data_IF_922412607875
#
_entry.id   IF_922412607875
#
_cell.length_a   1.000
_cell.length_b   1.000
_cell.length_c   1.000
_cell.angle_alpha   90.00
_cell.angle_beta   90.00
_cell.angle_gamma   90.00
#
_symmetry.space_group_name_H-M   'P 1'
#
loop_
_entity.id
_entity.type
_entity.pdbx_description
1 polymer ?
#
# COMPACT_ATOMS: atom_id res chain seq x y z
N UNK A 1 -14.71 -8.51 -1.41
CA UNK A 1 -13.85 -7.77 -2.15
C UNK A 1 -13.91 -6.22 -0.61
N UNK A 2 -12.76 -6.08 -0.55
CA UNK A 2 -12.57 -4.65 0.27
C UNK A 2 -12.50 -3.41 0.01
N UNK A 3 -13.43 -3.28 -0.05
CA UNK A 3 -13.97 -1.68 -0.42
C UNK A 3 -12.39 -0.74 -0.38
N UNK A 4 -11.52 -0.40 -1.01
CA UNK A 4 -10.50 0.07 -1.11
C UNK A 4 -10.88 1.75 -1.96
N UNK A 5 -10.61 2.61 -0.81
CA UNK A 5 -11.16 3.86 -0.84
C UNK A 5 -10.27 4.48 -2.30
N UNK A 6 -10.53 5.43 -3.34
CA UNK A 6 -9.96 5.45 -4.39
C UNK A 6 -9.92 6.91 -3.80
N UNK A 7 -8.56 7.26 -4.22
CA UNK A 7 -8.62 9.06 -3.84
C UNK A 7 -7.40 9.79 -4.84
N UNK A 8 -7.41 10.62 -5.32
CA UNK A 8 -6.46 11.40 -6.21
C UNK A 8 -5.45 11.42 -5.21
N UNK A 9 -3.99 11.12 -5.48
CA UNK A 9 -2.57 10.97 -4.70
C UNK A 9 -2.12 12.42 -5.63
N UNK A 10 -1.48 13.13 -5.06
CA UNK A 10 -0.73 14.45 -5.59
C UNK A 10 0.90 13.98 -5.06
N UNK A 11 1.37 13.19 -6.08
CA UNK A 11 2.99 12.71 -5.53
C UNK A 11 3.74 13.88 -6.69
N UNK A 12 5.47 13.88 -6.30
CA UNK A 12 6.33 14.16 -7.26
C UNK A 12 6.61 13.37 -8.46
N UNK A 13 6.27 13.55 -9.68
CA UNK A 13 6.60 12.78 -11.36
C UNK A 13 7.73 11.76 -11.18
N UNK A 14 8.77 12.82 -10.35
CA UNK A 14 10.42 12.24 -10.79
C UNK A 14 10.30 10.84 -9.53
N UNK A 15 9.97 11.02 -8.26
CA UNK A 15 9.73 10.22 -7.17
C UNK A 15 8.43 9.06 -7.64
N UNK A 16 7.33 9.48 -8.69
CA UNK A 16 6.31 8.45 -8.92
C UNK A 16 7.28 7.35 -9.71
N UNK A 17 8.08 7.92 -11.16
CA UNK A 17 8.77 7.00 -11.82
C UNK A 17 10.26 6.15 -10.85
N UNK A 18 10.47 6.48 -9.81
CA UNK A 18 11.37 5.38 -9.14
C UNK A 18 10.12 4.74 -8.61
N UNK A 19 9.55 4.85 -7.75
CA UNK A 19 8.10 3.96 -7.43
C UNK A 19 7.75 2.84 -8.39
N UNK A 20 7.41 3.27 -9.78
CA UNK A 20 6.58 2.51 -10.89
C UNK A 20 7.88 1.85 -11.29
N UNK A 21 9.04 2.26 -11.11
CA UNK A 21 10.59 1.15 -11.46
C UNK A 21 10.68 -0.30 -10.34
N UNK A 22 10.51 0.23 -8.88
CA UNK A 22 10.61 -0.30 -7.93
C UNK A 22 9.72 -1.70 -7.85
N UNK A 23 8.43 -0.95 -8.23
CA UNK A 23 7.19 -1.93 -8.68
C UNK A 23 7.17 -2.85 -9.88
N UNK A 24 8.08 -2.58 -10.66
CA UNK A 24 8.17 -3.57 -11.52
C UNK A 24 9.77 -4.46 -11.74
N UNK A 25 10.45 -4.00 -10.86
CA UNK A 25 11.28 -5.37 -9.87
C UNK A 25 10.75 -6.25 -9.20
N UNK A 26 10.30 -5.89 -8.64
CA UNK A 26 9.00 -6.51 -7.67
C UNK A 26 8.12 -7.50 -8.08
N UNK A 27 7.81 -7.33 -9.31
CA UNK A 27 6.80 -8.16 -10.24
C UNK A 27 5.02 -7.60 -10.02
N UNK A 28 5.50 -6.32 -9.09
CA UNK A 28 3.88 -5.93 -8.74
C UNK A 28 3.14 -4.25 -9.44
N UNK A 29 1.65 -4.19 -9.38
CA UNK A 29 1.40 -2.39 -9.65
C UNK A 29 1.87 -1.84 -8.82
N UNK A 30 2.04 -0.57 -9.30
CA UNK A 30 2.50 0.68 -8.99
C UNK A 30 1.62 0.56 -7.60
N UNK A 31 0.07 0.33 -7.70
CA UNK A 31 -0.58 0.97 -6.69
C UNK A 31 -0.45 -0.04 -5.67
N UNK A 32 -0.15 -1.36 -5.83
CA UNK A 32 0.05 -2.67 -4.92
C UNK A 32 1.12 -2.22 -3.75
N UNK A 33 2.10 -1.74 -4.92
CA UNK A 33 3.40 -1.34 -4.01
C UNK A 33 3.46 0.23 -3.28
N UNK A 34 3.00 1.14 -4.06
CA UNK A 34 2.72 2.22 -2.99
C UNK A 34 1.88 1.86 -1.74
N UNK A 35 0.70 1.14 -1.79
CA UNK A 35 0.23 0.46 -0.66
C UNK A 35 1.06 -0.01 0.53
N UNK A 36 2.36 -1.37 -0.18
CA UNK A 36 3.01 -1.85 0.63
C UNK A 36 3.67 -0.53 1.44
N UNK A 37 4.60 0.22 0.51
CA UNK A 37 5.38 0.89 0.93
C UNK A 37 4.98 2.12 2.27
N UNK A 38 3.65 2.56 2.10
CA UNK A 38 2.56 2.90 3.06
C UNK A 38 2.85 2.33 4.31
N UNK A 39 2.20 1.37 3.90
CA UNK A 39 1.86 0.18 5.08
C UNK A 39 3.53 0.21 5.68
N UNK A 40 4.30 -0.47 5.51
CA UNK A 40 5.55 -0.40 6.07
C UNK A 40 6.12 0.78 6.92
N UNK A 41 6.14 1.71 6.10
CA UNK A 41 6.23 3.36 6.96
C UNK A 41 5.19 3.63 8.01
N UNK A 42 3.84 3.16 7.81
CA UNK A 42 3.19 3.04 8.96
C UNK A 42 3.62 1.99 10.35
N UNK A 43 4.15 0.67 10.03
CA UNK A 43 4.40 0.06 10.88
C UNK A 43 5.20 0.57 11.68
N UNK A 44 6.28 1.24 10.19
CA UNK A 44 8.04 1.28 11.23
C UNK A 44 7.30 2.60 12.70
N UNK A 45 6.39 3.60 11.86
CA UNK A 45 6.10 4.71 13.24
C UNK A 45 4.78 3.97 13.95
N UNK A 46 5.28 2.93 14.35
CA UNK A 46 4.15 2.66 15.45
C UNK A 46 2.47 3.07 15.10
N UNK A 47 2.27 2.80 14.36
CA UNK A 47 1.37 3.88 13.60
C UNK A 47 -0.16 2.45 12.77
N UNK A 48 0.87 2.03 12.72
CA UNK A 48 -0.16 0.68 12.21
C UNK A 48 -0.22 -0.48 13.76
N UNK A 49 -1.84 -0.17 14.30
CA UNK A 49 -1.55 -1.37 15.08
C UNK A 49 -1.73 -2.68 14.25
N UNK A 50 -1.07 -3.56 14.96
CA UNK A 50 -1.16 -5.11 14.86
C UNK A 50 -2.22 -5.53 14.77
N UNK A 51 -3.39 -5.56 13.60
CA UNK A 51 -4.57 -5.66 13.58
C UNK A 51 -4.91 -7.43 14.02
N UNK A 52 -5.33 -7.30 15.74
CA UNK A 52 -5.65 -8.89 15.98
C UNK A 52 -7.38 -9.06 15.09
N UNK A 53 -7.30 -10.09 14.28
CA UNK A 53 -8.44 -10.67 14.03
C UNK A 53 -9.16 -9.93 12.32
N UNK A 54 -9.34 -10.45 11.60
CA UNK A 54 -10.07 -11.17 10.91
C UNK A 54 -10.53 -12.41 10.77
N UNK A 55 -10.74 -12.48 11.46
CA UNK A 55 -12.62 -13.52 11.71
C UNK A 55 -13.29 -12.72 11.61
N UNK A 56 -13.61 -13.50 10.35
CA UNK A 56 -15.24 -12.81 9.72
C UNK A 56 -15.34 -13.87 8.76
N UNK A 57 -15.59 -15.04 8.78
CA UNK A 57 -17.31 -15.86 8.52
C UNK A 57 -17.17 -16.26 7.38
N UNK A 58 -16.70 -17.17 6.44
CA UNK A 58 -18.19 -18.33 6.66
C UNK A 58 -20.03 -17.51 6.29
N UNK A 59 -20.26 -17.70 5.07
CA UNK A 59 -21.51 -17.83 4.55
C UNK A 59 -22.13 -17.63 2.98
#
# INVERSE_FOLDING_TARGET
MTNKKSFPLRIDPALYEVIARWAQDEFRSVNAHIEFLLREAARKEGRLKKDKNKSNETT
#
